data_IF_019021397837
#
_entry.id   IF_019021397837
#
_cell.length_a   1.000
_cell.length_b   1.000
_cell.length_c   1.000
_cell.angle_alpha   90.00
_cell.angle_beta   90.00
_cell.angle_gamma   90.00
#
_symmetry.space_group_name_H-M   'P 1'
#
loop_
_entity.id
_entity.type
_entity.pdbx_description
1 polymer ?
#
# COMPACT_ATOMS: atom_id res chain seq x y z
N UNK A 1 15.97 5.90 20.65
CA UNK A 1 14.71 6.81 19.34
C UNK A 1 14.14 5.67 19.43
N UNK A 2 12.53 6.29 19.41
CA UNK A 2 11.17 5.43 18.96
C UNK A 2 11.39 6.14 17.93
N UNK A 3 11.49 5.26 16.93
CA UNK A 3 11.07 5.26 15.78
C UNK A 3 9.82 5.74 15.22
N UNK A 4 9.06 6.74 14.33
CA UNK A 4 8.08 7.29 14.64
C UNK A 4 7.18 6.71 13.57
N UNK A 5 7.61 5.73 13.23
CA UNK A 5 7.02 4.72 11.86
C UNK A 5 6.46 3.31 12.44
N UNK A 6 6.43 2.82 13.98
CA UNK A 6 6.17 1.85 14.41
C UNK A 6 6.69 0.19 13.51
N UNK A 7 6.43 -1.09 13.93
CA UNK A 7 7.02 -1.87 13.90
C UNK A 7 7.05 -2.24 12.45
N UNK A 8 8.27 -2.94 11.86
CA UNK A 8 7.83 -3.74 10.35
C UNK A 8 7.46 -4.83 10.62
N UNK A 9 5.92 -5.14 10.08
CA UNK A 9 5.58 -6.43 10.64
C UNK A 9 5.42 -7.00 9.29
N UNK A 10 5.16 -8.66 9.23
CA UNK A 10 4.66 -9.40 8.11
C UNK A 10 2.42 -8.95 7.55
N UNK A 11 2.48 -9.15 6.49
CA UNK A 11 1.12 -8.96 5.84
C UNK A 11 0.55 -10.35 6.46
N UNK A 12 0.42 -11.50 7.51
CA UNK A 12 -0.54 -12.21 8.12
C UNK A 12 -0.59 -11.77 9.12
N UNK A 13 0.11 -10.40 10.19
CA UNK A 13 -0.03 -9.77 11.25
C UNK A 13 -0.81 -8.33 11.28
N UNK A 14 -1.04 -8.03 10.04
CA UNK A 14 -1.93 -7.05 9.91
C UNK A 14 -2.74 -6.75 10.30
N UNK A 15 -3.83 -7.62 10.55
CA UNK A 15 -4.95 -7.70 11.51
C UNK A 15 -4.88 -7.61 12.73
N UNK A 16 -3.80 -8.04 13.50
CA UNK A 16 -3.47 -8.10 14.69
C UNK A 16 -2.98 -6.24 15.07
N UNK A 17 -2.23 -5.26 13.82
CA UNK A 17 -1.94 -4.36 14.15
C UNK A 17 -2.99 -3.35 13.53
N UNK A 18 -4.54 -3.30 13.62
CA UNK A 18 -5.36 -2.01 13.49
C UNK A 18 -5.32 -1.10 13.88
N UNK A 19 -5.25 0.01 13.46
CA UNK A 19 -5.17 1.29 14.94
C UNK A 19 -3.81 1.93 14.83
N UNK A 20 -2.58 0.60 14.62
CA UNK A 20 -1.48 1.18 14.87
C UNK A 20 -0.84 1.61 13.44
N UNK A 21 0.02 2.36 13.26
CA UNK A 21 1.26 2.31 12.45
C UNK A 21 1.76 1.66 12.15
N UNK A 22 2.49 1.04 11.20
CA UNK A 22 3.16 0.00 11.10
C UNK A 22 4.03 -0.12 9.65
N UNK A 23 5.01 -0.53 9.35
CA UNK A 23 5.79 -0.77 8.02
C UNK A 23 5.48 -1.96 7.22
N UNK A 24 5.29 -1.97 6.31
CA UNK A 24 5.05 -3.37 5.75
C UNK A 24 6.19 -3.74 4.14
N UNK A 25 6.84 -4.55 4.47
CA UNK A 25 8.25 -4.59 3.00
C UNK A 25 7.19 -5.93 1.91
N UNK A 26 6.87 -5.34 0.93
CA UNK A 26 6.63 -6.28 -0.22
C UNK A 26 6.50 -6.34 -1.02
N UNK A 27 6.56 -7.57 -1.88
CA UNK A 27 6.36 -7.54 -3.50
C UNK A 27 5.14 -7.51 -4.52
N UNK A 28 5.91 -6.10 -4.87
CA UNK A 28 4.26 -6.28 -6.18
C UNK A 28 4.27 -7.33 -7.33
N UNK A 29 3.41 -8.12 -7.41
CA UNK A 29 2.88 -8.78 -8.51
C UNK A 29 2.26 -8.19 -9.04
N UNK A 30 1.23 -7.54 -9.29
CA UNK A 30 0.20 -6.77 -10.19
C UNK A 30 0.32 -5.23 -9.78
N UNK A 31 0.48 -4.10 -10.99
CA UNK A 31 -0.11 -2.88 -10.92
C UNK A 31 -1.12 -2.68 -11.39
N UNK A 32 -2.39 -1.51 -11.18
CA UNK A 32 -3.11 -1.08 -12.38
C UNK A 32 -3.75 0.23 -11.67
N UNK A 33 -3.04 1.00 -12.14
CA UNK A 33 -2.66 2.70 -12.12
C UNK A 33 -4.11 2.82 -12.79
N UNK A 34 -4.85 3.77 -12.42
CA UNK A 34 -6.30 4.51 -13.35
C UNK A 34 -6.43 5.81 -12.90
N UNK A 35 -6.24 6.43 -13.82
CA UNK A 35 -6.37 8.38 -13.61
C UNK A 35 -7.67 9.03 -13.99
N UNK A 36 -8.12 9.73 -12.57
CA UNK A 36 -9.41 10.28 -12.22
C UNK A 36 -9.45 11.38 -12.38
N UNK A 37 -9.85 12.23 -13.40
CA UNK A 37 -10.21 13.80 -13.22
C UNK A 37 -11.14 14.25 -11.97
N UNK A 38 -10.73 14.85 -10.87
CA UNK A 38 -11.37 15.67 -10.37
C UNK A 38 -12.08 17.13 -10.58
N UNK A 39 -13.53 17.30 -10.13
CA UNK A 39 -14.63 18.25 -10.56
C UNK A 39 -14.09 19.68 -10.47
N UNK A 40 -13.10 19.78 -9.16
CA UNK A 40 -12.99 21.17 -8.97
C UNK A 40 -11.58 21.15 -9.64
N UNK A 41 -11.14 20.71 -10.90
CA UNK A 41 -9.55 20.85 -11.12
C UNK A 41 -8.67 19.73 -10.28
N UNK A 42 -7.55 19.18 -11.05
CA UNK A 42 -6.76 18.16 -10.45
C UNK A 42 -7.37 16.74 -11.13
N UNK A 43 -6.22 15.68 -10.97
CA UNK A 43 -6.08 14.78 -11.26
C UNK A 43 -5.63 13.82 -9.97
N UNK A 44 -5.83 12.94 -9.91
CA UNK A 44 -6.14 11.41 -9.10
C UNK A 44 -5.11 10.27 -9.61
N UNK A 45 -4.56 9.81 -9.04
CA UNK A 45 -4.07 7.79 -10.20
C UNK A 45 -4.65 7.42 -8.74
N UNK A 46 -5.15 6.33 -8.95
CA UNK A 46 -5.35 5.55 -8.17
C UNK A 46 -4.67 4.30 -8.44
N UNK A 47 -4.37 3.71 -7.86
CA UNK A 47 -3.10 2.67 -8.23
C UNK A 47 -3.56 1.67 -7.52
N UNK A 48 -4.32 0.37 -8.01
CA UNK A 48 -4.64 -0.81 -7.28
C UNK A 48 -3.29 -2.02 -7.52
N UNK A 49 -2.75 -2.56 -6.54
CA UNK A 49 -1.71 -3.00 -6.64
C UNK A 49 -2.09 -4.27 -5.35
N UNK A 50 -1.57 -5.33 -6.23
CA UNK A 50 -1.27 -6.94 -5.70
C UNK A 50 -0.43 -7.09 -5.22
N UNK A 51 0.32 -7.15 -3.48
CA UNK A 51 1.16 -7.54 -3.23
C UNK A 51 1.09 -8.86 -2.20
N UNK A 52 2.65 -9.28 -2.02
CA UNK A 52 3.13 -10.56 -1.17
C UNK A 52 4.39 -10.34 -0.78
N UNK A 53 3.62 -11.08 0.88
CA UNK A 53 5.55 -11.65 1.51
C UNK A 53 5.88 -13.32 1.60
N UNK A 54 6.82 -13.34 2.75
CA UNK A 54 7.19 -14.46 3.15
C UNK A 54 6.03 -15.32 3.52
N UNK A 55 5.02 -14.14 3.96
CA UNK A 55 3.42 -15.04 4.73
C UNK A 55 2.51 -15.32 4.17
N UNK A 56 1.85 -13.97 3.03
CA UNK A 56 1.26 -14.19 2.42
C UNK A 56 1.56 -13.64 0.75
N UNK A 57 0.70 -14.15 0.06
CA UNK A 57 1.48 -14.34 -1.64
C UNK A 57 0.46 -13.39 -2.00
N UNK A 58 -0.85 -13.36 -1.86
CA UNK A 58 -1.74 -12.46 -2.31
C UNK A 58 -2.31 -11.04 -1.49
N UNK A 59 -2.22 -10.02 -1.67
CA UNK A 59 -2.79 -8.42 -0.73
C UNK A 59 -2.97 -7.74 -1.65
N UNK A 60 -4.59 -7.34 -1.64
CA UNK A 60 -4.72 -6.32 -1.96
C UNK A 60 -5.17 -4.45 -1.93
N UNK A 61 -3.90 -3.81 -2.03
CA UNK A 61 -3.92 -2.58 -1.38
C UNK A 61 -4.49 -1.21 -2.75
N UNK A 62 -4.92 -0.30 -2.50
CA UNK A 62 -5.31 1.01 -3.19
C UNK A 62 -4.15 2.14 -2.86
N UNK A 63 -3.65 2.68 -3.48
CA UNK A 63 -2.61 4.09 -3.54
C UNK A 63 -3.70 5.03 -3.87
N UNK A 64 -3.77 5.85 -3.53
CA UNK A 64 -4.30 7.21 -3.78
C UNK A 64 -3.36 8.35 -3.87
N UNK A 65 -2.51 9.11 -4.92
CA UNK A 65 -1.88 9.88 -5.40
C UNK A 65 -2.26 11.50 -6.29
N UNK A 66 -1.86 12.39 -5.98
CA UNK A 66 -2.35 13.49 -6.70
C UNK A 66 -1.20 13.85 -7.68
N UNK A 67 -0.19 13.02 -7.71
CA UNK A 67 0.76 13.47 -8.68
C UNK A 67 0.68 11.81 -10.07
N UNK A 68 1.25 12.96 -11.19
CA UNK A 68 0.90 12.22 -12.27
C UNK A 68 1.72 11.04 -12.74
N UNK A 69 2.47 10.36 -11.69
CA UNK A 69 3.46 8.83 -11.86
C UNK A 69 3.12 7.77 -10.88
N UNK A 70 2.65 6.72 -11.50
CA UNK A 70 2.44 5.64 -10.19
C UNK A 70 3.84 5.62 -10.07
N UNK A 71 3.73 4.99 -8.06
CA UNK A 71 4.53 4.95 -7.30
C UNK A 71 5.45 3.18 -7.39
N UNK A 72 4.22 2.44 -8.03
CA UNK A 72 4.95 0.53 -8.11
C UNK A 72 4.40 0.10 -8.84
N UNK A 73 5.52 -0.67 -9.70
CA UNK A 73 5.41 -1.08 -11.16
C UNK A 73 5.22 -2.82 -10.39
N UNK A 74 5.12 -3.99 -11.18
CA UNK A 74 5.04 -5.09 -11.00
C UNK A 74 6.91 -5.19 -11.07
N UNK A 75 7.23 -6.13 -9.88
CA UNK A 75 8.53 -6.28 -10.12
C UNK A 75 9.46 -5.86 -9.42
N UNK A 76 8.73 -4.90 -8.75
CA UNK A 76 9.21 -4.29 -7.64
C UNK A 76 8.92 -4.17 -6.19
N UNK A 77 9.78 -4.17 -5.03
CA UNK A 77 9.40 -4.48 -3.48
C UNK A 77 10.13 -2.91 -2.87
N UNK A 78 8.27 -3.09 -2.33
CA UNK A 78 8.35 -1.45 -1.64
C UNK A 78 7.95 -2.00 -0.23
N UNK A 79 8.17 -0.73 0.20
CA UNK A 79 8.35 -0.23 1.87
C UNK A 79 6.49 0.55 2.05
N UNK A 80 5.47 0.00 2.55
CA UNK A 80 4.36 0.47 2.59
C UNK A 80 4.46 1.18 3.74
N UNK A 81 3.98 2.40 4.03
CA UNK A 81 3.71 2.66 5.66
C UNK A 81 2.56 3.28 5.54
N UNK A 82 1.45 2.98 7.00
CA UNK A 82 0.27 3.49 6.72
C UNK A 82 -0.04 3.45 8.32
N UNK A 83 -0.97 3.88 9.14
CA UNK A 83 -2.22 3.60 9.81
C UNK A 83 -2.58 2.21 9.21
N UNK A 84 -3.04 1.35 9.55
CA UNK A 84 -3.86 0.20 9.65
C UNK A 84 -5.67 0.53 9.77
N UNK A 85 -6.41 0.68 8.90
CA UNK A 85 -7.75 1.32 8.95
C UNK A 85 -8.83 0.26 8.94
N UNK A 86 -8.50 -0.69 8.05
CA UNK A 86 -9.77 -1.65 7.53
C UNK A 86 -8.51 -2.49 6.41
N UNK A 87 -8.77 -4.29 6.38
CA UNK A 87 -8.79 -5.19 5.88
C UNK A 87 -10.00 -5.48 5.31
N UNK A 88 -10.00 -5.86 4.08
CA UNK A 88 -11.23 -6.18 3.18
C UNK A 88 -10.46 -7.27 2.66
N UNK A 89 -10.65 -8.60 3.52
CA UNK A 89 -10.47 -9.94 3.38
C UNK A 89 -10.97 -10.19 2.08
#
# INVERSE_FOLDING_TARGET
MTSCYGPLIDLSEASHHMGHFVQLLVFVHRSSPVQYKLSKGGEIIKTDIQVGDNTQSLFSVSLWKKELRSIAAAGDIVLLRSTLTSLSS
#
